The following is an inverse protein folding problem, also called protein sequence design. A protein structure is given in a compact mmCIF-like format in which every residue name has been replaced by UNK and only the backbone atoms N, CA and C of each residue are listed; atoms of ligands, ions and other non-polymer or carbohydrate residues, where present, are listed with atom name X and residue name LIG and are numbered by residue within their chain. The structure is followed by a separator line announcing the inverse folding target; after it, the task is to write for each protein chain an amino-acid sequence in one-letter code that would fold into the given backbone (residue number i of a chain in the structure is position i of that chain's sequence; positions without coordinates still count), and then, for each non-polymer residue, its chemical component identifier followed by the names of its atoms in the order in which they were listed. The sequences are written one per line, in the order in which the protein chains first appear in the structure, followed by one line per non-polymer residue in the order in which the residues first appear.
data_IF_888927113384
#
_entry.id   IF_888927113384
#
_cell.length_a   1.000
_cell.length_b   1.000
_cell.length_c   1.000
_cell.angle_alpha   90.00
_cell.angle_beta   90.00
_cell.angle_gamma   90.00
#
_symmetry.space_group_name_H-M   'P 1'
#
loop_
_entity.id
_entity.type
_entity.pdbx_description
1 polymer ?
#
# COMPACT_ATOMS: atom_id res chain seq x y z
N UNK A 1 -0.84 13.58 4.66
CA UNK A 1 -1.41 12.33 2.85
C UNK A 1 -0.78 13.38 1.86
N UNK A 2 -0.60 14.53 1.91
CA UNK A 2 -0.08 15.01 0.47
C UNK A 2 1.37 14.03 0.27
N UNK A 3 1.56 13.18 -0.51
CA UNK A 3 2.46 12.61 -0.95
C UNK A 3 2.59 11.28 -1.50
N UNK A 4 1.70 10.40 -0.97
CA UNK A 4 1.36 9.30 -1.09
C UNK A 4 0.08 9.12 -2.52
N UNK A 5 1.00 8.40 -3.25
CA UNK A 5 -0.43 8.80 -5.17
C UNK A 5 -1.35 7.68 -4.44
N UNK A 6 -2.99 7.85 -4.99
CA UNK A 6 -4.10 7.26 -4.56
C UNK A 6 -3.95 5.75 -4.39
N UNK A 7 -3.10 4.93 -5.26
CA UNK A 7 -2.94 3.19 -5.23
C UNK A 7 -2.27 3.34 -4.53
N UNK A 8 -0.89 4.00 -4.13
CA UNK A 8 -0.25 3.51 -3.04
C UNK A 8 -0.96 3.91 -1.49
N UNK A 9 -2.26 5.07 -1.54
CA UNK A 9 -2.92 5.08 -0.15
C UNK A 9 -3.75 3.76 -0.09
N UNK A 10 -4.26 3.20 -1.23
CA UNK A 10 -5.71 1.77 -1.08
C UNK A 10 -4.42 0.47 -0.54
N UNK A 11 -3.97 0.88 -1.01
CA UNK A 11 -2.94 -0.78 -0.63
C UNK A 11 -2.53 -0.72 0.86
N UNK A 12 -2.16 0.29 1.49
CA UNK A 12 -2.16 0.38 2.76
C UNK A 12 -3.63 0.02 3.39
N UNK A 13 -4.65 0.71 3.29
CA UNK A 13 -5.37 0.60 3.64
C UNK A 13 -6.29 -0.90 3.66
N UNK A 14 -6.41 -1.22 2.47
CA UNK A 14 -6.51 -2.61 2.01
C UNK A 14 -5.36 -3.86 2.88
N UNK A 15 -4.48 -3.71 3.37
CA UNK A 15 -3.36 -4.42 3.89
C UNK A 15 -3.33 -4.53 5.49
N UNK A 16 -3.87 -3.23 6.07
CA UNK A 16 -3.40 -2.77 7.33
C UNK A 16 -4.40 -2.30 8.37
N UNK A 17 -5.58 -2.01 7.52
CA UNK A 17 -6.50 -1.42 8.14
C UNK A 17 -8.21 -1.99 7.99
N UNK A 18 -7.91 -3.17 7.06
CA UNK A 18 -9.16 -4.15 7.36
C UNK A 18 -8.68 -5.00 8.01
N UNK A 19 -9.17 -5.81 9.03
CA UNK A 19 -9.09 -6.20 10.41
C UNK A 19 -9.69 -7.58 9.40
N UNK A 20 -10.74 -7.52 9.02
CA UNK A 20 -11.28 -8.76 8.72
C UNK A 20 -11.04 -9.39 7.53
N UNK A 21 -11.30 -8.41 6.32
CA UNK A 21 -10.68 -8.93 4.73
C UNK A 21 -9.18 -8.06 4.48
N UNK A 22 -8.24 -8.62 5.16
CA UNK A 22 -6.79 -8.37 4.48
C UNK A 22 -6.37 -8.78 3.20
N UNK A 23 -6.67 -7.92 2.61
CA UNK A 23 -5.75 -7.97 0.70
C UNK A 23 -4.74 -8.22 1.00
N UNK A 24 -4.38 -9.58 0.33
CA UNK A 24 -2.91 -10.42 -0.15
C UNK A 24 -2.34 -9.40 -1.25
N UNK A 25 -0.68 -9.58 -1.27
CA UNK A 25 0.07 -8.93 -2.49
C UNK A 25 -0.74 -9.39 -3.51
N UNK A 26 -1.44 -10.55 -3.79
CA UNK A 26 -0.98 -10.71 -5.23
C UNK A 26 -2.64 -10.63 -5.47
N UNK A 27 -3.58 -10.75 -4.73
CA UNK A 27 -4.81 -9.94 -4.89
C UNK A 27 -5.16 -8.67 -5.26
N UNK A 28 -3.85 -7.84 -4.70
CA UNK A 28 -4.02 -6.40 -5.15
C UNK A 28 -3.31 -6.63 -6.44
N UNK A 29 -2.38 -7.28 -6.99
CA UNK A 29 -1.42 -7.21 -7.77
C UNK A 29 -2.42 -7.64 -9.42
N UNK A 30 -3.82 -8.32 -8.93
CA UNK A 30 -4.91 -9.06 -9.51
C UNK A 30 -5.87 -7.36 -10.36
N UNK A 31 -6.12 -6.91 -9.32
CA UNK A 31 -6.72 -5.48 -9.21
C UNK A 31 -6.13 -4.74 -9.50
N UNK A 32 -4.88 -4.71 -9.91
CA UNK A 32 -3.82 -3.21 -10.35
C UNK A 32 -3.53 -3.70 -11.71
N UNK A 33 -3.49 -4.90 -12.02
CA UNK A 33 -3.02 -5.61 -13.06
C UNK A 33 -1.34 -5.60 -13.35
N UNK A 34 -0.80 -5.53 -12.07
CA UNK A 34 0.62 -5.95 -11.66
C UNK A 34 1.01 -7.09 -11.31
N UNK A 35 2.51 -6.79 -11.28
CA UNK A 35 3.08 -8.14 -10.37
C UNK A 35 2.95 -7.64 -8.63
N UNK A 36 2.99 -9.21 -8.12
CA UNK A 36 2.64 -8.88 -6.47
C UNK A 36 3.90 -8.34 -5.84
N UNK A 37 5.44 -8.66 -6.71
CA UNK A 37 7.06 -7.25 -6.51
C UNK A 37 6.34 -6.36 -5.98
N UNK A 38 5.37 -5.72 -7.45
CA UNK A 38 5.29 -4.12 -8.06
C UNK A 38 4.30 -3.54 -6.85
N UNK A 39 3.62 -4.47 -6.48
CA UNK A 39 2.80 -4.16 -4.49
C UNK A 39 3.78 -4.28 -3.39
N UNK A 40 4.52 -4.72 -3.60
CA UNK A 40 5.25 -4.58 -2.38
C UNK A 40 6.31 -3.59 -2.51
N UNK A 41 6.72 -3.21 -3.58
CA UNK A 41 7.32 -2.16 -3.66
C UNK A 41 7.03 -0.84 -3.23
N UNK A 42 5.49 -0.35 -3.87
CA UNK A 42 4.76 0.31 -3.50
C UNK A 42 4.05 0.45 -1.89
N UNK A 43 3.80 -1.05 -1.24
CA UNK A 43 4.22 -0.80 0.26
C UNK A 43 5.33 -0.28 0.64
N UNK A 44 6.52 -0.38 0.45
CA UNK A 44 7.35 -0.51 1.17
C UNK A 44 7.87 0.98 1.15
N UNK A 45 7.87 2.09 -0.09
CA UNK A 45 7.98 3.24 -0.22
C UNK A 45 6.73 4.07 0.39
N UNK A 46 5.49 4.08 0.11
CA UNK A 46 4.24 4.16 1.00
C UNK A 46 4.80 4.30 2.71
N UNK A 47 4.97 3.38 3.12
CA UNK A 47 5.06 3.09 4.79
C UNK A 47 6.15 3.78 4.91
N UNK A 48 7.39 4.06 3.90
CA UNK A 48 8.51 4.91 4.08
C UNK A 48 8.08 5.91 4.39
N UNK A 49 7.17 6.97 3.04
CA UNK A 49 6.39 8.37 3.17
C UNK A 49 5.98 8.45 4.02
N UNK A 50 5.23 7.89 4.90
CA UNK A 50 3.99 7.76 5.87
C UNK A 50 4.60 7.59 7.35
N UNK A 51 6.11 7.31 7.57
CA UNK A 51 6.63 7.15 8.62
C UNK A 51 7.46 8.88 8.88
N UNK A 52 7.93 9.13 7.81
CA UNK A 52 8.71 10.24 7.50
C UNK A 52 7.54 11.67 7.83
N UNK A 53 6.84 11.06 7.13
CA UNK A 53 5.46 12.61 7.50
C UNK A 53 4.96 12.29 9.10
N UNK A 54 4.94 11.87 10.09
CA UNK A 54 4.54 10.97 11.41
C UNK A 54 5.67 11.88 11.92
N UNK A 55 7.20 11.82 11.97
CA UNK A 55 8.57 11.75 12.45
C UNK A 55 8.82 13.39 11.84
N UNK A 56 8.38 14.19 10.84
CA UNK A 56 8.55 15.65 10.62
C UNK A 56 7.45 16.24 11.36
#
# INVERSE_FOLDING_TARGET
MQGLDERSQDIIRARWLDEDNKSTLQELADRYGVSAERVRQLEKNAMKKLRAAIEA
#
